data_IF_874536522240
#
_entry.id   IF_874536522240
#
_cell.length_a   1.000
_cell.length_b   1.000
_cell.length_c   1.000
_cell.angle_alpha   90.00
_cell.angle_beta   90.00
_cell.angle_gamma   90.00
#
_symmetry.space_group_name_H-M   'P 1'
#
loop_
_entity.id
_entity.type
_entity.pdbx_description
1 polymer ?
#
# COMPACT_ATOMS: atom_id res chain seq x y z
N UNK A 1 5.09 -1.60 -7.97
CA UNK A 1 3.72 -1.44 -7.87
C UNK A 1 2.10 -1.66 -8.99
N UNK A 2 1.50 -2.82 -8.79
CA UNK A 2 0.41 -3.05 -9.73
C UNK A 2 -0.11 -1.60 -10.87
N UNK A 3 -0.10 -1.87 -12.01
CA UNK A 3 0.03 -0.93 -13.00
C UNK A 3 -0.95 -1.71 -14.25
N UNK A 4 -1.81 -0.54 -15.02
CA UNK A 4 -2.64 -0.87 -16.10
C UNK A 4 -1.35 -0.57 -17.32
N UNK A 5 -2.38 -1.39 -18.36
CA UNK A 5 -1.51 -1.15 -19.51
C UNK A 5 -0.81 0.35 -19.88
N UNK A 6 -1.70 1.07 -19.16
CA UNK A 6 -1.54 2.73 -19.58
C UNK A 6 -0.57 2.98 -18.84
N UNK A 7 -0.17 2.81 -17.89
CA UNK A 7 0.76 3.13 -16.61
C UNK A 7 0.07 3.43 -15.59
N UNK A 8 -1.09 3.70 -15.52
CA UNK A 8 -1.70 4.24 -14.27
C UNK A 8 -2.18 2.87 -12.97
N UNK A 9 -2.61 3.37 -12.05
CA UNK A 9 -2.35 2.38 -10.73
C UNK A 9 -3.54 1.72 -10.33
N UNK A 10 -3.29 0.51 -10.98
CA UNK A 10 -4.21 -0.69 -10.80
C UNK A 10 -4.76 -0.56 -9.88
N UNK A 11 -6.04 0.12 -9.19
CA UNK A 11 -6.60 -0.11 -7.42
C UNK A 11 -7.05 -1.38 -7.19
N UNK A 12 -7.93 -1.59 -8.56
CA UNK A 12 -8.98 -3.18 -7.90
C UNK A 12 -7.54 -4.25 -7.70
N UNK A 13 -6.72 -4.35 -8.36
CA UNK A 13 -5.56 -5.33 -8.20
C UNK A 13 -4.47 -5.26 -6.95
N UNK A 14 -4.56 -3.84 -7.09
CA UNK A 14 -3.91 -3.07 -5.29
C UNK A 14 -4.42 -3.94 -4.18
N UNK A 15 -6.13 -3.61 -4.01
CA UNK A 15 -6.94 -3.79 -2.97
C UNK A 15 -6.98 -5.60 -2.93
N UNK A 16 -7.17 -6.10 -4.11
CA UNK A 16 -7.08 -7.52 -3.90
C UNK A 16 -6.09 -8.57 -3.38
N UNK A 17 -5.31 -7.89 -3.22
CA UNK A 17 -3.52 -7.88 -3.07
C UNK A 17 -3.35 -7.88 -1.59
N UNK A 18 -3.47 -6.37 -1.01
CA UNK A 18 -3.54 -6.36 0.69
C UNK A 18 -5.01 -6.91 1.15
N UNK A 19 -5.98 -7.27 0.83
CA UNK A 19 -6.85 -7.56 1.40
C UNK A 19 -6.97 -9.00 1.52
N UNK A 20 -5.76 -9.81 1.30
CA UNK A 20 -5.47 -11.19 1.75
C UNK A 20 -4.98 -11.41 2.95
N UNK A 21 -4.30 -9.60 3.72
CA UNK A 21 -4.00 -10.06 5.22
C UNK A 21 -5.56 -9.83 5.98
N UNK A 22 -5.17 -9.77 7.42
CA UNK A 22 -6.22 -9.18 8.07
C UNK A 22 -8.00 -9.56 7.90
N UNK A 23 -8.04 -10.63 7.79
CA UNK A 23 -9.48 -11.03 7.36
C UNK A 23 -10.13 -11.80 8.98
N UNK A 24 -11.73 -11.58 8.78
CA UNK A 24 -12.81 -11.99 10.17
C UNK A 24 -12.09 -10.95 11.15
N UNK A 25 -12.12 -9.26 10.94
CA UNK A 25 -11.61 -8.00 11.96
C UNK A 25 -10.42 -8.76 12.93
N UNK A 26 -9.70 -9.47 11.94
CA UNK A 26 -7.76 -9.17 12.79
C UNK A 26 -7.58 -8.29 11.79
N UNK A 27 -6.29 -8.03 12.82
CA UNK A 27 -5.71 -6.73 11.84
C UNK A 27 -4.58 -7.22 11.28
N UNK A 28 -3.92 -6.82 10.09
CA UNK A 28 -3.18 -7.03 8.76
C UNK A 28 -2.42 -6.14 8.41
N UNK A 29 -0.82 -6.23 7.84
CA UNK A 29 -0.01 -5.37 7.55
C UNK A 29 -0.14 -5.82 5.95
N UNK A 30 0.46 -4.82 5.29
CA UNK A 30 0.95 -4.53 4.00
C UNK A 30 1.95 -3.54 3.80
N UNK A 31 3.09 -3.93 3.50
CA UNK A 31 4.21 -3.12 3.22
C UNK A 31 4.18 -2.94 1.62
N UNK A 32 4.39 -1.63 1.12
CA UNK A 32 4.62 -1.15 -0.50
C UNK A 32 6.26 -1.02 -0.49
N UNK A 33 6.85 -1.81 -1.31
CA UNK A 33 7.99 -1.56 -1.55
C UNK A 33 8.48 -0.92 -3.14
N UNK A 34 8.19 0.86 -3.27
CA UNK A 34 8.39 1.46 -4.21
C UNK A 34 9.85 2.44 -4.57
N UNK A 35 10.02 2.55 -5.63
CA UNK A 35 11.09 3.13 -6.12
C UNK A 35 11.03 4.50 -6.02
N UNK A 36 11.85 5.46 -6.60
CA UNK A 36 11.31 6.95 -6.60
C UNK A 36 10.48 7.17 -7.92
N UNK A 37 10.75 6.34 -8.89
CA UNK A 37 10.02 6.37 -10.30
C UNK A 37 8.62 5.55 -10.26
N UNK A 38 8.25 5.18 -8.93
CA UNK A 38 6.80 4.61 -8.84
C UNK A 38 6.26 5.93 -8.02
N UNK A 39 6.19 6.69 -7.27
CA UNK A 39 5.99 7.67 -6.35
C UNK A 39 4.63 8.26 -6.72
N UNK A 40 4.29 8.63 -8.03
CA UNK A 40 3.43 8.62 -8.73
C UNK A 40 2.04 7.46 -8.49
N UNK A 41 2.12 6.58 -8.33
CA UNK A 41 1.15 5.19 -8.09
C UNK A 41 0.99 5.16 -6.95
N UNK A 42 1.73 5.40 -5.83
CA UNK A 42 1.08 5.62 -4.57
C UNK A 42 0.35 6.53 -4.10
N UNK A 43 0.45 7.94 -5.31
CA UNK A 43 -0.34 9.14 -4.80
C UNK A 43 -1.79 8.65 -5.59
N UNK A 44 -1.68 8.14 -6.56
CA UNK A 44 -3.05 7.60 -7.41
C UNK A 44 -3.64 6.77 -6.65
N UNK A 45 -3.18 5.53 -5.72
CA UNK A 45 -3.72 5.16 -4.71
C UNK A 45 -4.35 5.43 -3.48
N UNK A 46 -3.38 6.68 -3.14
CA UNK A 46 -4.04 7.34 -1.70
C UNK A 46 -5.28 8.21 -2.11
N UNK A 47 -4.66 8.87 -3.28
CA UNK A 47 -5.94 9.48 -3.62
C UNK A 47 -7.45 8.55 -4.05
N UNK A 48 -7.53 7.90 -4.83
CA UNK A 48 -8.58 6.78 -4.87
C UNK A 48 -8.98 6.59 -3.79
N UNK A 49 -8.17 5.90 -2.77
CA UNK A 49 -8.75 5.36 -1.51
C UNK A 49 -8.87 6.30 -0.51
N UNK A 50 -9.03 7.68 -0.94
CA UNK A 50 -8.87 8.78 0.08
C UNK A 50 -8.02 8.62 1.50
N UNK A 51 -7.27 7.95 1.77
CA UNK A 51 -6.19 7.39 2.36
C UNK A 51 -4.69 7.82 2.51
N UNK A 52 -4.13 8.36 3.21
CA UNK A 52 -2.57 8.11 3.40
C UNK A 52 -2.01 6.47 3.93
N UNK A 53 -0.86 6.61 2.91
CA UNK A 53 0.30 5.56 3.11
C UNK A 53 1.37 6.05 3.58
N UNK A 54 1.53 5.68 4.79
CA UNK A 54 2.61 6.66 5.44
C UNK A 54 4.30 5.74 4.92
N UNK A 55 5.16 6.73 4.84
CA UNK A 55 6.57 5.97 5.18
C UNK A 55 6.81 4.74 6.03
N UNK A 56 7.40 3.50 5.86
CA UNK A 56 7.25 3.27 6.98
C UNK A 56 8.97 3.31 7.50
N UNK A 57 9.40 4.01 9.09
CA UNK A 57 10.07 4.29 9.27
C UNK A 57 10.87 3.12 10.46
N UNK A 58 11.88 3.31 10.99
CA UNK A 58 12.62 2.30 11.88
C UNK A 58 11.72 2.24 13.22
N UNK A 59 11.23 3.39 13.59
CA UNK A 59 10.71 3.68 14.59
C UNK A 59 9.34 2.63 14.83
N UNK A 60 8.59 2.79 13.52
CA UNK A 60 7.20 2.23 13.75
C UNK A 60 7.25 1.17 13.51
N UNK A 61 8.43 0.11 12.87
CA UNK A 61 8.94 -1.27 13.58
C UNK A 61 9.06 -1.37 14.50
N UNK A 62 9.74 -0.69 15.32
CA UNK A 62 9.91 -0.89 16.87
C UNK A 62 8.81 -1.21 17.64
N UNK A 63 7.65 -0.09 17.13
CA UNK A 63 6.90 0.37 18.04
C UNK A 63 6.02 -0.94 18.15
N UNK A 64 5.68 -1.43 16.53
CA UNK A 64 4.70 -2.59 16.22
C UNK A 64 5.01 -4.06 17.06
N UNK A 65 6.19 -4.40 16.86
CA UNK A 65 6.73 -6.17 17.36
C UNK A 65 7.92 -5.78 18.05
N UNK A 66 8.30 -4.66 18.80
CA UNK A 66 8.79 -4.85 19.84
C UNK A 66 7.76 -5.14 21.36
#
# INVERSE_FOLDING_TARGET
>A
MPTTASGAADCETYLHRIGRSGRFGKEGVAVNLITSDEKYILKELEHHFQMTIPLLTNDDLIERWA
#
